data_IF_310475971737
#
_entry.id   IF_310475971737
#
_cell.length_a   1.000
_cell.length_b   1.000
_cell.length_c   1.000
_cell.angle_alpha   90.00
_cell.angle_beta   90.00
_cell.angle_gamma   90.00
#
_symmetry.space_group_name_H-M   'P 1'
#
loop_
_entity.id
_entity.type
_entity.pdbx_description
1 polymer ?
#
# COMPACT_ATOMS: atom_id res chain seq x y z
N UNK A 1 61.03 -71.35 -25.76
CA UNK A 1 60.14 -71.07 -24.54
C UNK A 1 60.22 -69.94 -24.14
N UNK A 2 59.32 -69.12 -24.52
CA UNK A 2 59.54 -67.89 -23.90
C UNK A 2 58.35 -67.30 -23.00
N UNK A 3 58.37 -66.83 -21.64
CA UNK A 3 57.59 -66.40 -20.55
C UNK A 3 57.29 -65.05 -21.32
N UNK A 4 55.77 -64.97 -21.51
CA UNK A 4 55.26 -63.48 -21.30
C UNK A 4 55.39 -62.99 -19.63
N UNK A 5 55.58 -61.70 -19.47
CA UNK A 5 54.86 -61.00 -18.23
C UNK A 5 53.71 -60.12 -18.92
N UNK A 6 53.12 -60.34 -17.99
CA UNK A 6 51.49 -59.12 -18.07
C UNK A 6 51.82 -58.39 -17.03
N UNK A 7 52.21 -57.29 -17.75
CA UNK A 7 52.09 -56.38 -16.65
C UNK A 7 50.52 -55.15 -16.60
N UNK A 8 50.60 -55.34 -15.17
CA UNK A 8 49.09 -54.40 -14.90
C UNK A 8 49.26 -53.08 -14.66
N UNK A 9 48.55 -52.29 -15.76
CA UNK A 9 48.69 -51.05 -15.71
C UNK A 9 47.12 -50.80 -14.70
N UNK A 10 47.55 -49.97 -13.55
CA UNK A 10 46.95 -49.44 -12.57
C UNK A 10 46.16 -48.34 -12.88
N UNK A 11 44.92 -48.33 -13.42
CA UNK A 11 44.02 -47.43 -13.52
C UNK A 11 43.62 -46.11 -12.48
N UNK A 12 44.59 -44.78 -12.56
CA UNK A 12 44.24 -43.85 -11.33
C UNK A 12 42.80 -43.03 -12.10
N UNK A 13 41.67 -43.49 -10.86
CA UNK A 13 40.15 -43.35 -11.41
C UNK A 13 40.56 -41.91 -10.70
N UNK A 14 40.27 -41.10 -11.44
CA UNK A 14 40.02 -39.61 -11.14
C UNK A 14 38.30 -39.60 -10.77
N UNK A 15 38.30 -39.24 -9.64
CA UNK A 15 37.24 -38.93 -8.54
C UNK A 15 36.51 -37.11 -9.66
N UNK A 16 35.61 -37.15 -10.33
CA UNK A 16 35.10 -35.86 -10.86
C UNK A 16 34.34 -35.55 -9.63
N UNK A 17 34.17 -34.63 -8.57
CA UNK A 17 33.54 -34.56 -7.60
C UNK A 17 32.30 -33.66 -8.39
N UNK A 18 31.17 -33.34 -8.22
CA UNK A 18 29.84 -32.57 -8.93
C UNK A 18 30.33 -31.17 -8.32
N UNK A 19 30.81 -30.40 -9.03
CA UNK A 19 30.41 -28.92 -8.33
C UNK A 19 29.13 -28.59 -8.14
N UNK A 20 28.75 -28.53 -6.93
CA UNK A 20 27.57 -28.07 -6.83
C UNK A 20 27.15 -26.76 -6.93
N UNK A 21 26.57 -26.11 -7.84
CA UNK A 21 25.84 -24.86 -7.94
C UNK A 21 25.47 -24.69 -7.24
N UNK A 22 25.56 -23.84 -5.86
CA UNK A 22 24.67 -22.69 -5.38
C UNK A 22 23.88 -22.17 -6.42
N UNK A 23 22.90 -22.11 -6.57
CA UNK A 23 22.30 -21.68 -6.90
C UNK A 23 21.66 -20.18 -5.85
N UNK A 24 22.14 -19.01 -6.23
CA UNK A 24 21.93 -17.99 -5.27
C UNK A 24 20.24 -18.07 -6.14
N UNK A 25 19.43 -18.10 -5.23
CA UNK A 25 18.08 -17.17 -5.59
C UNK A 25 18.14 -15.96 -5.63
N UNK A 26 18.22 -15.16 -7.00
CA UNK A 26 17.50 -13.70 -6.73
C UNK A 26 16.41 -14.27 -6.73
N UNK A 27 15.89 -13.79 -4.77
CA UNK A 27 15.01 -13.53 -4.28
C UNK A 27 14.43 -12.33 -5.10
N UNK A 28 13.63 -12.50 -6.50
CA UNK A 28 12.86 -11.23 -7.03
C UNK A 28 11.97 -10.42 -5.98
N UNK A 29 12.49 -9.23 -5.51
CA UNK A 29 11.49 -8.60 -5.12
C UNK A 29 10.32 -8.61 -5.73
N UNK A 30 9.73 -9.42 -5.64
CA UNK A 30 8.01 -9.14 -6.19
C UNK A 30 7.62 -7.85 -6.11
N UNK A 31 7.64 -7.19 -7.24
CA UNK A 31 6.91 -5.54 -7.21
C UNK A 31 5.61 -5.92 -6.90
N UNK A 32 4.95 -6.58 -5.66
CA UNK A 32 3.35 -5.96 -5.71
C UNK A 32 2.72 -4.95 -6.11
N UNK A 33 2.89 -4.90 -7.58
CA UNK A 33 2.10 -3.66 -8.49
C UNK A 33 1.04 -3.45 -7.80
N UNK A 34 0.22 -2.35 -7.76
CA UNK A 34 -0.97 -2.07 -7.57
C UNK A 34 -2.53 -3.13 -8.36
N UNK A 35 -1.82 -4.22 -8.78
CA UNK A 35 -2.22 -5.15 -10.04
C UNK A 35 -2.90 -6.61 -8.72
N UNK A 36 -2.20 -6.35 -7.62
CA UNK A 36 -2.70 -7.98 -6.80
C UNK A 36 -3.88 -6.98 -5.57
N UNK A 37 -5.15 -7.27 -6.12
CA UNK A 37 -6.20 -7.25 -5.55
C UNK A 37 -6.19 -8.77 -4.28
N UNK A 38 -6.95 -7.92 -3.18
CA UNK A 38 -7.01 -8.92 -2.20
C UNK A 38 -8.41 -9.22 -1.98
N UNK A 39 -8.48 -10.66 -2.52
CA UNK A 39 -9.71 -10.50 -2.80
C UNK A 39 -10.83 -10.76 -1.13
N UNK A 40 -10.32 -11.34 -0.04
CA UNK A 40 -10.26 -10.84 1.08
C UNK A 40 -10.50 -9.92 1.55
N UNK A 41 -11.77 -9.33 1.53
CA UNK A 41 -11.98 -7.66 2.03
C UNK A 41 -11.32 -7.55 3.83
N UNK A 42 -11.68 -8.41 4.60
CA UNK A 42 -10.96 -8.75 5.42
C UNK A 42 -9.71 -8.60 6.27
N UNK A 43 -9.07 -9.19 5.07
CA UNK A 43 -7.50 -9.31 5.15
C UNK A 43 -6.71 -8.04 4.38
N UNK A 44 -7.60 -7.40 3.54
CA UNK A 44 -7.26 -5.82 2.81
C UNK A 44 -6.94 -5.08 4.17
N UNK A 45 -7.70 -4.98 4.72
CA UNK A 45 -7.90 -3.49 5.69
C UNK A 45 -7.34 -4.02 7.35
N UNK A 46 -6.23 -3.71 7.53
CA UNK A 46 -5.92 -3.92 9.29
C UNK A 46 -6.07 -2.49 10.38
N UNK A 47 -6.50 -2.76 11.04
CA UNK A 47 -6.70 -1.88 12.12
C UNK A 47 -5.11 -1.80 12.94
N UNK A 48 -4.50 -0.70 13.15
CA UNK A 48 -3.34 -0.33 13.36
C UNK A 48 -3.15 -0.43 15.21
N UNK A 49 -3.08 -1.09 15.87
CA UNK A 49 -2.93 -0.84 17.41
C UNK A 49 -2.01 -0.09 17.65
N UNK A 50 -0.58 0.05 17.25
CA UNK A 50 0.93 1.30 17.25
C UNK A 50 0.07 2.32 16.98
N UNK A 51 -1.24 3.08 15.98
CA UNK A 51 -1.66 3.84 16.26
C UNK A 51 -2.91 4.09 17.42
N UNK A 52 -2.95 3.35 18.60
CA UNK A 52 -4.12 3.72 19.26
C UNK A 52 -5.76 3.64 18.56
N UNK A 53 -5.48 2.58 17.21
CA UNK A 53 -6.49 2.29 16.88
C UNK A 53 -7.19 3.29 15.92
N UNK A 54 -6.50 4.12 15.69
CA UNK A 54 -7.27 5.56 14.85
C UNK A 54 -7.06 5.65 13.61
N UNK A 55 -5.93 4.29 13.24
CA UNK A 55 -5.26 4.49 11.78
C UNK A 55 -5.31 2.74 11.22
N UNK A 56 -5.31 2.95 9.61
CA UNK A 56 -5.87 1.81 8.97
C UNK A 56 -4.55 1.55 8.07
N UNK A 57 -4.49 0.23 8.20
CA UNK A 57 -3.04 -0.25 6.88
C UNK A 57 -4.35 -0.98 6.38
N UNK A 58 -3.63 -0.42 4.56
CA UNK A 58 -4.11 -0.71 3.14
C UNK A 58 -3.20 -1.94 2.47
N UNK A 59 -3.46 -3.01 3.13
CA UNK A 59 -2.74 -4.28 2.84
C UNK A 59 -2.27 -4.47 1.01
N UNK A 60 -3.25 -3.97 0.35
CA UNK A 60 -3.23 -3.61 -1.17
C UNK A 60 -2.44 -2.39 -1.61
N UNK A 61 -2.03 -1.36 -1.43
CA UNK A 61 -1.19 -0.58 -1.44
C UNK A 61 -0.36 -0.20 -0.58
N UNK A 62 -0.17 -0.64 1.13
CA UNK A 62 0.80 -0.57 1.54
C UNK A 62 0.49 0.90 2.09
N UNK A 63 -0.55 1.72 2.25
CA UNK A 63 -0.57 3.15 2.57
C UNK A 63 -1.67 2.78 4.25
N UNK A 64 -1.51 3.57 5.08
CA UNK A 64 -1.92 3.76 6.09
C UNK A 64 -2.54 5.12 6.16
N UNK A 65 -3.70 5.00 6.11
CA UNK A 65 -5.05 5.76 6.30
C UNK A 65 -5.46 6.53 7.88
N UNK A 66 -5.86 7.07 7.92
CA UNK A 66 -6.46 7.93 8.99
C UNK A 66 -7.79 6.51 9.55
N UNK A 67 -8.27 6.70 10.54
CA UNK A 67 -9.62 5.52 10.19
C UNK A 67 -10.78 6.73 10.12
N UNK A 68 -10.71 7.84 10.64
CA UNK A 68 -11.75 8.77 10.39
C UNK A 68 -11.33 9.90 9.93
N UNK A 69 -11.71 10.40 8.52
CA UNK A 69 -11.52 11.63 7.64
C UNK A 69 -12.17 13.10 8.74
N UNK A 70 -11.85 13.82 7.89
CA UNK A 70 -12.25 14.79 8.77
C UNK A 70 -13.79 14.84 7.75
N UNK A 71 -14.46 15.47 8.95
CA UNK A 71 -15.73 15.69 8.76
C UNK A 71 -16.02 17.47 8.48
N UNK A 72 -14.87 17.94 8.70
CA UNK A 72 -15.29 19.51 8.59
C UNK A 72 -15.18 20.31 7.57
N UNK A 73 -14.63 19.58 6.74
CA UNK A 73 -13.87 20.32 5.70
C UNK A 73 -12.81 20.86 5.41
N UNK A 74 -12.82 21.40 3.84
CA UNK A 74 -11.82 22.27 3.70
C UNK A 74 -11.52 22.90 2.52
N UNK A 75 -10.85 24.29 2.03
CA UNK A 75 -10.12 25.00 0.75
C UNK A 75 -8.63 23.66 0.52
N UNK A 76 -9.20 23.76 -0.75
CA UNK A 76 -7.72 22.58 -1.40
C UNK A 76 -6.60 23.18 -0.17
N UNK A 77 -6.44 24.74 -0.54
CA UNK A 77 -5.08 25.36 0.14
C UNK A 77 -4.64 25.22 1.11
N UNK A 78 -5.66 24.74 1.86
CA UNK A 78 -5.22 24.75 3.52
C UNK A 78 -5.50 23.16 3.63
N UNK A 79 -6.24 22.17 3.17
CA UNK A 79 -5.93 20.23 3.49
C UNK A 79 -5.10 19.68 3.34
N UNK A 80 -3.65 20.07 2.36
CA UNK A 80 -2.49 19.59 2.43
C UNK A 80 -1.71 20.37 3.94
N UNK A 81 -1.84 21.06 4.18
CA UNK A 81 -1.15 21.81 5.65
C UNK A 81 -2.63 21.46 6.95
N UNK A 82 -3.46 20.88 6.82
CA UNK A 82 -4.15 20.38 7.81
C UNK A 82 -3.66 18.84 8.14
N UNK A 83 -3.15 18.29 7.12
CA UNK A 83 -2.75 16.76 6.94
C UNK A 83 -1.31 16.90 7.75
N UNK A 84 -0.96 17.80 7.42
CA UNK A 84 0.81 17.87 7.75
C UNK A 84 0.75 17.97 8.97
N UNK A 85 0.06 18.73 9.48
CA UNK A 85 0.03 19.19 11.44
C UNK A 85 -0.58 17.65 11.81
N UNK A 86 -1.72 17.05 11.59
CA UNK A 86 -1.94 16.03 12.37
C UNK A 86 -0.89 15.31 13.27
N UNK A 87 -1.81 14.53 14.25
CA UNK A 87 -0.91 13.96 15.17
C UNK A 87 -2.35 12.61 14.48
N UNK A 88 -1.69 11.37 14.23
CA UNK A 88 -3.06 10.25 14.45
C UNK A 88 -2.18 9.40 15.21
N UNK A 89 -2.91 8.69 16.31
CA UNK A 89 -2.08 7.31 17.00
C UNK A 89 -1.01 8.15 17.90
N UNK A 90 -0.60 9.67 17.82
CA UNK A 90 0.87 10.36 18.26
C UNK A 90 1.51 10.13 17.41
N UNK A 91 1.12 9.91 15.74
CA UNK A 91 2.26 9.96 14.81
C UNK A 91 2.30 11.07 13.69
N UNK A 92 3.11 11.55 13.60
CA UNK A 92 3.37 12.74 12.22
C UNK A 92 3.21 12.31 10.86
N UNK A 93 3.40 12.94 10.03
CA UNK A 93 3.56 12.35 9.04
C UNK A 93 3.12 12.20 7.55
N UNK A 94 1.46 12.80 8.19
CA UNK A 94 0.41 12.22 7.09
C UNK A 94 0.36 13.33 6.37
N UNK A 95 0.04 13.33 4.92
CA UNK A 95 -0.28 14.31 3.59
C UNK A 95 -1.68 13.75 3.11
N UNK A 96 -1.90 14.88 2.16
CA UNK A 96 -2.91 14.65 1.52
C UNK A 96 -2.83 13.42 0.59
N UNK A 97 -4.00 12.72 -0.07
CA UNK A 97 -3.42 11.29 -0.52
C UNK A 97 -3.59 12.69 -2.38
N UNK A 98 -2.67 11.57 -3.39
CA UNK A 98 -3.23 11.76 -4.75
C UNK A 98 -4.68 11.13 -5.05
N UNK A 99 -5.18 11.76 -6.39
CA UNK A 99 -6.35 11.12 -5.90
C UNK A 99 -6.44 9.41 -6.59
N UNK A 100 -5.17 9.29 -7.38
CA UNK A 100 -5.54 8.07 -8.01
C UNK A 100 -5.40 6.83 -6.16
N UNK A 101 -4.64 7.23 -5.26
CA UNK A 101 -4.69 6.92 -4.20
C UNK A 101 -6.32 6.51 -3.25
N UNK A 102 -6.84 7.93 -2.84
CA UNK A 102 -8.03 7.96 -3.43
C UNK A 102 -9.23 6.83 -3.94
N UNK A 103 -8.64 6.97 -5.24
CA UNK A 103 -9.48 5.98 -5.83
C UNK A 103 -9.61 4.61 -5.53
N UNK A 104 -8.12 4.19 -4.70
CA UNK A 104 -7.75 3.09 -4.82
C UNK A 104 -8.86 2.25 -3.49
N UNK A 105 -9.52 3.39 -2.54
CA UNK A 105 -10.10 2.58 -1.91
C UNK A 105 -11.46 2.48 -2.39
N UNK A 106 -12.22 3.02 -3.66
CA UNK A 106 -13.59 2.85 -4.27
C UNK A 106 -13.81 1.24 -4.70
N UNK A 107 -14.85 0.67 -3.98
CA UNK A 107 -15.63 -0.31 -4.95
C UNK A 107 -16.66 -0.17 -5.72
N UNK A 108 -16.40 -0.41 -6.94
CA UNK A 108 -16.95 0.18 -8.15
C UNK A 108 -18.53 -1.19 -7.72
N UNK A 109 -18.39 -2.61 -6.99
CA UNK A 109 -19.36 -3.23 -6.98
C UNK A 109 -20.36 -2.86 -5.70
N UNK A 110 -19.89 -1.93 -5.24
CA UNK A 110 -20.87 -1.36 -4.09
C UNK A 110 -21.67 -0.13 -4.69
N UNK A 111 -22.80 -0.42 -3.95
CA UNK A 111 -23.91 0.84 -4.38
C UNK A 111 -23.92 2.06 -3.66
N UNK A 112 -23.25 3.16 -4.20
CA UNK A 112 -23.13 4.08 -3.13
C UNK A 112 -24.45 4.93 -2.54
N UNK A 113 -24.72 5.55 -1.59
CA UNK A 113 -25.92 6.23 -1.05
C UNK A 113 -25.48 7.14 -0.24
N UNK A 114 -26.31 8.58 -0.01
CA UNK A 114 -25.95 9.37 1.23
C UNK A 114 -25.64 8.81 2.38
N UNK A 115 -25.94 7.80 2.84
CA UNK A 115 -26.10 6.96 4.01
C UNK A 115 -24.62 6.52 3.94
N UNK A 116 -24.07 5.67 2.69
CA UNK A 116 -22.92 4.75 2.43
C UNK A 116 -22.15 5.02 1.40
N UNK A 117 -20.89 5.31 1.91
CA UNK A 117 -19.87 5.63 0.49
C UNK A 117 -19.33 4.69 -0.13
N UNK A 118 -18.67 4.16 -1.33
CA UNK A 118 -18.44 3.05 -2.29
C UNK A 118 -17.60 2.89 -1.73
N UNK A 119 -17.56 2.38 -0.68
CA UNK A 119 -15.98 1.99 0.09
C UNK A 119 -16.67 -0.02 0.02
N UNK A 120 -15.52 -1.15 0.49
CA UNK A 120 -15.23 -2.19 0.34
C UNK A 120 -16.50 -2.87 1.48
N UNK A 121 -17.14 -3.86 1.59
CA UNK A 121 -18.19 -3.95 2.40
C UNK A 121 -17.81 -4.76 3.62
N UNK A 122 -17.76 -4.24 5.00
CA UNK A 122 -16.70 -4.71 5.97
C UNK A 122 -15.92 -3.92 6.33
N UNK A 123 -15.25 -2.83 5.62
CA UNK A 123 -13.68 -2.07 6.06
C UNK A 123 -14.21 -1.17 7.35
N UNK A 124 -12.99 -0.94 7.85
CA UNK A 124 -12.58 -0.72 9.52
C UNK A 124 -12.68 0.65 9.45
N UNK A 125 -12.56 1.71 8.39
CA UNK A 125 -12.93 2.96 8.45
C UNK A 125 -14.27 3.49 9.31
N UNK A 126 -14.69 4.58 9.63
CA UNK A 126 -15.13 5.12 10.74
C UNK A 126 -15.64 6.85 9.83
N UNK A 127 -16.95 7.09 10.20
CA UNK A 127 -17.03 8.53 9.56
C UNK A 127 -16.99 9.18 8.33
N UNK A 128 -16.95 7.94 7.66
CA UNK A 128 -16.48 8.11 6.10
C UNK A 128 -17.85 8.63 5.50
N UNK A 129 -18.35 9.87 5.15
CA UNK A 129 -19.41 11.13 4.73
C UNK A 129 -19.41 10.47 2.74
N UNK A 130 -20.45 9.48 2.07
CA UNK A 130 -20.38 9.49 1.11
C UNK A 130 -20.35 11.52 0.19
N UNK A 131 -19.46 11.62 -0.12
CA UNK A 131 -19.27 13.08 -0.42
C UNK A 131 -17.97 13.38 -1.08
N UNK A 132 -17.38 14.46 -1.78
CA UNK A 132 -16.78 14.64 -2.62
C UNK A 132 -15.33 14.80 -1.21
N UNK A 133 -13.53 14.21 -1.79
CA UNK A 133 -12.56 14.40 -0.65
C UNK A 133 -11.72 14.80 -1.61
N UNK A 134 -11.04 16.27 -1.42
CA UNK A 134 -9.84 16.52 -1.76
C UNK A 134 -8.36 15.37 -2.17
N UNK A 135 -7.92 15.46 -3.18
CA UNK A 135 -6.69 15.21 -3.43
C UNK A 135 -5.42 15.47 -3.50
N UNK A 136 -4.51 15.66 -3.15
CA UNK A 136 -3.08 16.70 -3.21
C UNK A 136 -2.89 16.62 -4.40
N UNK A 137 -3.73 16.37 -5.82
CA UNK A 137 -3.34 16.72 -6.64
C UNK A 137 -3.72 17.90 -7.71
N UNK A 138 -3.12 18.56 -8.37
CA UNK A 138 -3.77 20.10 -8.77
C UNK A 138 -4.10 19.53 -10.26
N UNK A 139 -5.12 20.73 -11.00
CA UNK A 139 -5.21 20.13 -12.22
C UNK A 139 -4.55 21.08 -13.13
N UNK A 140 -3.39 20.41 -14.12
CA UNK A 140 -2.38 21.44 -14.62
C UNK A 140 -2.90 22.42 -15.55
N UNK A 141 -4.33 21.96 -16.71
CA UNK A 141 -4.55 22.82 -17.29
C UNK A 141 -5.34 24.04 -16.90
N UNK A 142 -6.08 23.59 -15.87
CA UNK A 142 -6.77 25.16 -15.08
C UNK A 142 -6.73 24.91 -13.52
N UNK A 143 -5.09 26.00 -13.40
CA UNK A 143 -4.98 25.43 -11.76
C UNK A 143 -5.91 26.03 -10.79
N UNK A 144 -6.78 26.75 -10.95
CA UNK A 144 -8.09 27.26 -10.14
C UNK A 144 -8.27 25.75 -9.61
N UNK A 145 -8.34 24.53 -10.63
CA UNK A 145 -8.85 23.69 -10.01
C UNK A 145 -8.48 22.52 -9.50
N UNK A 146 -8.69 21.39 -8.95
CA UNK A 146 -7.99 20.27 -8.43
C UNK A 146 -8.67 19.02 -8.57
N UNK A 147 -8.31 17.93 -8.72
CA UNK A 147 -8.89 16.61 -8.41
C UNK A 147 -9.14 16.54 -7.31
N UNK A 148 -10.28 15.81 -7.02
CA UNK A 148 -11.07 15.00 -6.25
C UNK A 148 -11.41 13.65 -6.15
N UNK A 149 -12.08 13.32 -5.45
CA UNK A 149 -13.08 11.95 -5.77
C UNK A 149 -14.04 12.16 -4.93
N UNK A 150 -15.24 11.58 -5.16
CA UNK A 150 -16.47 11.40 -4.68
C UNK A 150 -16.94 10.11 -4.54
N UNK A 151 -16.81 9.96 -3.21
CA UNK A 151 -17.49 8.73 -2.81
C UNK A 151 -18.65 7.64 -2.36
N UNK A 152 -19.61 9.17 -3.07
CA UNK A 152 -20.88 8.41 -3.48
C UNK A 152 -21.27 7.87 -4.88
N UNK A 153 -20.13 8.56 -5.82
CA UNK A 153 -20.78 8.30 -7.32
C UNK A 153 -19.02 7.52 -7.67
N UNK A 154 -18.32 7.59 -6.91
CA UNK A 154 -17.01 6.31 -7.14
C UNK A 154 -16.50 6.74 -8.42
N UNK A 155 -16.41 8.25 -8.62
CA UNK A 155 -15.85 8.90 -9.86
C UNK A 155 -14.38 9.95 -8.88
N UNK A 156 -13.87 10.21 -10.62
CA UNK A 156 -13.02 11.19 -10.19
C UNK A 156 -13.44 12.94 -10.59
N UNK A 157 -13.82 13.51 -9.91
CA UNK A 157 -14.36 14.87 -9.71
C UNK A 157 -13.20 16.45 -10.18
N UNK A 158 -13.39 17.25 -10.96
CA UNK A 158 -12.50 18.67 -10.96
C UNK A 158 -13.58 19.53 -10.17
N UNK A 159 -12.97 19.97 -8.90
CA UNK A 159 -13.54 20.88 -8.45
C UNK A 159 -13.02 22.35 -8.36
N UNK A 160 -13.05 23.36 -8.14
CA UNK A 160 -12.66 24.38 -7.87
C UNK A 160 -12.12 24.54 -6.66
N UNK A 161 -11.27 24.94 -6.18
CA UNK A 161 -9.86 25.05 -4.94
C UNK A 161 -10.56 25.63 -4.06
N UNK A 162 -11.49 26.90 -4.25
CA UNK A 162 -12.15 27.63 -3.04
C UNK A 162 -13.33 26.96 -2.62
N UNK A 163 -13.82 25.96 -3.13
CA UNK A 163 -15.02 24.96 -2.35
C UNK A 163 -14.37 24.45 -1.06
N UNK A 164 -15.36 23.96 -0.07
CA UNK A 164 -15.25 23.30 1.07
C UNK A 164 -15.78 21.74 0.91
N UNK A 165 -14.48 21.19 0.52
CA UNK A 165 -14.50 19.43 0.69
C UNK A 165 -14.18 18.85 1.83
N UNK A 166 -14.53 17.92 2.06
CA UNK A 166 -14.02 16.56 2.53
C UNK A 166 -12.31 16.86 2.47
N UNK A 167 -11.75 16.33 4.01
CA UNK A 167 -10.18 15.43 3.36
C UNK A 167 -10.01 14.52 4.20
N UNK A 168 -8.83 13.50 3.93
CA UNK A 168 -8.60 12.10 4.60
C UNK A 168 -7.12 12.14 4.12
N UNK A 169 -6.55 12.03 5.45
CA UNK A 169 -4.93 12.04 5.15
C UNK A 169 -4.48 10.63 5.23
N UNK A 170 -3.47 10.60 4.44
CA UNK A 170 -2.82 9.34 4.18
C UNK A 170 -1.26 9.15 4.49
N UNK A 171 -0.36 7.83 5.04
CA UNK A 171 0.90 7.99 5.58
C UNK A 171 1.55 7.26 4.55
N UNK A 172 2.39 7.32 4.15
CA UNK A 172 3.45 5.97 3.21
C UNK A 172 3.61 6.87 1.94
N UNK A 173 3.93 5.49 0.99
CA UNK A 173 3.62 6.02 -0.38
C UNK A 173 4.90 6.75 -1.13
N UNK A 174 5.41 7.87 -0.70
CA UNK A 174 6.03 8.86 -1.39
C UNK A 174 7.70 8.09 -1.21
N UNK A 175 8.04 7.28 -0.06
CA UNK A 175 9.86 6.74 -0.34
C UNK A 175 9.39 5.57 -0.38
N UNK A 176 11.09 4.93 -0.76
CA UNK A 176 11.17 3.36 -0.51
C UNK A 176 11.73 3.01 0.58
N UNK A 177 11.89 3.76 1.58
CA UNK A 177 12.23 3.67 2.66
C UNK A 177 10.84 3.54 3.83
N UNK A 178 9.92 3.75 3.63
CA UNK A 178 9.16 3.16 4.40
C UNK A 178 8.25 1.92 4.19
N UNK A 179 7.98 1.27 2.96
CA UNK A 179 8.28 0.43 2.35
C UNK A 179 9.17 -0.69 2.76
N UNK A 180 10.38 -0.67 3.08
CA UNK A 180 11.13 -1.51 3.68
C UNK A 180 11.39 -1.85 5.04
N UNK A 181 10.71 -0.95 6.16
CA UNK A 181 9.99 -0.40 7.41
C UNK A 181 9.10 -1.29 7.87
N UNK A 182 8.01 -1.40 6.76
CA UNK A 182 6.80 -1.73 7.14
C UNK A 182 7.05 -3.55 6.21
N UNK A 183 7.78 -4.20 5.82
CA UNK A 183 7.78 -5.55 5.03
C UNK A 183 8.59 -6.12 6.19
N UNK A 184 9.70 -5.31 6.71
CA UNK A 184 10.61 -5.25 8.12
C UNK A 184 9.66 -6.19 9.55
N UNK A 185 8.94 -5.24 9.71
CA UNK A 185 7.81 -5.44 10.37
C UNK A 185 6.89 -6.62 10.06
N UNK A 186 6.65 -6.84 9.67
CA UNK A 186 5.49 -8.12 8.76
C UNK A 186 6.35 -9.15 8.95
N UNK A 187 7.55 -9.04 8.58
CA UNK A 187 8.80 -10.69 8.53
C UNK A 187 8.49 -10.48 10.29
N UNK A 188 8.85 -9.64 11.36
CA UNK A 188 8.84 -10.29 12.28
C UNK A 188 8.08 -10.67 13.50
N UNK A 189 6.95 -10.16 12.77
CA UNK A 189 5.50 -10.99 13.45
C UNK A 189 4.33 -12.03 12.99
N UNK A 190 5.45 -12.38 11.52
CA UNK A 190 5.14 -13.97 11.06
C UNK A 190 6.24 -14.36 11.34
N UNK A 191 7.27 -14.47 11.68
CA UNK A 191 7.95 -15.34 11.89
C UNK A 191 7.84 -16.10 13.10
N UNK A 192 7.62 -17.91 12.76
CA UNK A 192 7.05 -18.85 13.32
C UNK A 192 8.42 -18.78 14.72
N UNK A 193 7.91 -19.01 15.79
CA UNK A 193 8.93 -18.77 17.17
C UNK A 193 9.91 -20.28 17.22
N UNK A 194 10.68 -20.21 16.99
CA UNK A 194 11.30 -21.06 17.22
C UNK A 194 11.93 -21.84 18.30
#
# INVERSE_FOLDING_TARGET
MQRVHHGYLRGAMLALLPLALVGVGADAVELRGWGTKVENQSQRFAVLKEFNGEAVLDNETLLVWERSPSTAGAEWISAPMRCAIKSVGGRKGWRLPSFYELMSLIDPSVKGSPASPKLPNGHPFRDVKATVYWSGTSYSVDPTNAYAVDFLLGDVALQGKNGIRGYWCVRGGSSGQDRQKLDHRHQVMFSPAH
#
